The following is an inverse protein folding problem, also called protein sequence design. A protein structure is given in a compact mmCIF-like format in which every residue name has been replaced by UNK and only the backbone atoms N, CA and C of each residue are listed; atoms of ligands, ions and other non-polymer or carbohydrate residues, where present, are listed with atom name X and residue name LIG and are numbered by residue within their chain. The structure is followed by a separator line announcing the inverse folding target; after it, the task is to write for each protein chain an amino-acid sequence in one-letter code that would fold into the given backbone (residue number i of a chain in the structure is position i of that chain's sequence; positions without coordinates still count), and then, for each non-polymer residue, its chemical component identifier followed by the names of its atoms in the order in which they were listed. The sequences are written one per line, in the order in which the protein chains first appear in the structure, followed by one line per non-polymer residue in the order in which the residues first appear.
data_IF_478409319494
#
_entry.id   IF_478409319494
#
_cell.length_a   1.000
_cell.length_b   1.000
_cell.length_c   1.000
_cell.angle_alpha   90.00
_cell.angle_beta   90.00
_cell.angle_gamma   90.00
#
_symmetry.space_group_name_H-M   'P 1'
#
loop_
_entity.id
_entity.type
_entity.pdbx_description
1 polymer ?
#
# COMPACT_ATOMS: atom_id res chain seq x y z
N UNK A 1 42.52 21.81 5.50
CA UNK A 1 43.54 21.06 5.17
C UNK A 1 43.07 19.80 4.31
N UNK A 2 43.59 18.95 3.26
CA UNK A 2 43.19 18.03 2.80
C UNK A 2 43.33 16.59 3.58
N UNK A 3 42.09 16.02 3.84
CA UNK A 3 41.99 14.87 4.70
C UNK A 3 42.62 13.85 3.96
N UNK A 4 43.71 13.06 4.37
CA UNK A 4 44.50 12.27 4.07
C UNK A 4 44.07 10.91 4.15
N UNK A 5 43.13 10.43 3.29
CA UNK A 5 42.63 9.15 3.41
C UNK A 5 43.97 8.12 3.44
N UNK A 6 44.13 7.06 4.01
CA UNK A 6 45.26 6.35 3.56
C UNK A 6 43.88 5.36 3.23
N UNK A 7 44.63 4.40 2.00
CA UNK A 7 44.09 3.07 1.23
C UNK A 7 43.46 2.37 1.78
N UNK A 8 44.41 2.47 3.26
CA UNK A 8 43.89 1.03 4.36
C UNK A 8 42.69 1.17 5.11
N UNK A 9 42.39 2.78 5.76
CA UNK A 9 40.97 3.27 6.68
C UNK A 9 40.11 3.27 5.43
N UNK A 10 40.13 3.63 4.13
CA UNK A 10 39.11 3.31 3.08
C UNK A 10 38.51 2.12 2.95
N UNK A 11 39.07 1.06 3.38
CA UNK A 11 39.16 -0.41 3.03
C UNK A 11 38.64 -0.95 4.65
N UNK A 12 38.97 -0.95 5.57
CA UNK A 12 38.50 -0.93 6.92
C UNK A 12 37.02 -0.85 6.99
N UNK A 13 36.63 0.57 6.35
CA UNK A 13 35.37 0.52 6.20
C UNK A 13 34.23 0.89 5.30
N UNK A 14 34.85 0.89 4.49
CA UNK A 14 34.09 0.06 3.10
C UNK A 14 33.33 -0.60 3.48
N UNK A 15 33.03 -1.79 4.12
CA UNK A 15 32.10 -2.33 4.28
C UNK A 15 30.91 -2.00 5.15
N UNK A 16 31.29 -0.98 6.18
CA UNK A 16 30.17 -0.57 6.87
C UNK A 16 29.32 0.06 6.26
N UNK A 17 30.31 1.34 5.27
CA UNK A 17 29.53 2.12 4.28
C UNK A 17 28.67 1.52 3.20
N UNK A 18 29.17 0.43 2.44
CA UNK A 18 28.59 -0.84 1.79
C UNK A 18 26.85 -0.70 2.54
N UNK A 19 27.18 -1.78 3.73
CA UNK A 19 25.95 -1.87 4.13
C UNK A 19 24.82 -0.71 4.79
N UNK A 20 25.61 0.22 5.44
CA UNK A 20 24.24 1.57 5.63
C UNK A 20 23.67 2.00 4.22
N UNK A 21 24.63 1.92 2.98
CA UNK A 21 24.09 2.70 1.59
C UNK A 21 23.13 1.18 1.06
N UNK A 22 22.98 0.16 1.10
CA UNK A 22 22.27 -0.98 0.77
C UNK A 22 21.46 -0.72 1.71
N UNK A 23 21.11 -0.91 2.98
CA UNK A 23 20.08 -0.82 3.82
C UNK A 23 19.33 0.42 3.36
N UNK A 24 20.00 1.42 3.41
CA UNK A 24 18.94 2.64 2.76
C UNK A 24 18.76 2.92 1.55
N UNK A 25 19.37 1.68 0.64
CA UNK A 25 18.54 1.40 -0.83
C UNK A 25 17.27 0.64 -0.90
N UNK A 26 17.64 -0.44 0.00
CA UNK A 26 16.50 -1.33 -0.03
C UNK A 26 15.27 -0.64 1.05
N UNK A 27 15.38 0.28 2.06
CA UNK A 27 14.19 1.19 2.17
C UNK A 27 13.79 2.35 1.44
N UNK A 28 14.41 2.69 0.45
CA UNK A 28 13.42 3.49 -0.49
C UNK A 28 12.87 2.67 -1.43
N UNK A 29 13.74 1.21 -1.74
CA UNK A 29 13.09 0.39 -2.94
C UNK A 29 11.59 0.21 -2.29
N UNK A 30 10.93 0.11 -0.83
CA UNK A 30 10.06 -0.69 -0.47
C UNK A 30 9.30 0.76 -0.29
N UNK A 31 8.37 0.93 -1.76
CA UNK A 31 7.26 1.87 -1.95
C UNK A 31 6.96 2.75 -0.89
N UNK A 32 7.35 3.91 -0.70
CA UNK A 32 7.45 4.94 0.00
C UNK A 32 6.39 5.64 0.41
N UNK A 33 6.01 5.91 -1.06
CA UNK A 33 4.31 6.16 -1.14
C UNK A 33 3.49 5.92 -0.29
N UNK A 34 3.45 4.12 -0.59
CA UNK A 34 2.75 3.51 0.56
C UNK A 34 2.74 3.74 2.07
N UNK A 35 4.21 3.60 2.56
CA UNK A 35 4.49 4.38 3.82
C UNK A 35 3.72 5.58 3.97
N UNK A 36 3.49 7.06 3.31
CA UNK A 36 3.44 7.85 3.68
C UNK A 36 1.41 8.16 3.67
N UNK A 37 1.35 7.79 2.60
CA UNK A 37 -0.52 7.30 2.80
C UNK A 37 -0.84 6.80 3.81
N UNK A 38 -0.23 4.93 4.06
CA UNK A 38 -0.35 4.14 5.77
C UNK A 38 -0.62 4.65 6.70
N UNK A 39 0.45 6.14 6.88
CA UNK A 39 0.58 6.88 7.60
C UNK A 39 -0.33 8.00 8.20
N UNK A 40 -1.20 8.47 7.42
CA UNK A 40 -1.80 9.98 6.56
C UNK A 40 -2.96 9.68 7.73
N UNK A 41 -3.87 10.20 8.68
CA UNK A 41 -4.89 10.20 9.12
C UNK A 41 -6.36 10.04 8.33
N UNK A 42 -7.21 9.20 8.51
CA UNK A 42 -8.01 8.90 7.69
C UNK A 42 -9.13 10.70 7.97
N UNK A 43 -9.36 11.12 6.62
CA UNK A 43 -10.28 12.62 6.72
C UNK A 43 -11.54 12.43 6.79
N UNK A 44 -12.14 11.12 5.47
CA UNK A 44 -13.28 10.84 5.28
C UNK A 44 -13.34 9.54 4.86
N UNK A 45 -14.69 8.95 5.38
CA UNK A 45 -15.11 7.98 4.58
C UNK A 45 -16.86 7.96 4.13
N UNK A 46 -16.79 7.60 3.03
CA UNK A 46 -17.96 7.29 1.97
C UNK A 46 -18.59 6.62 2.02
N UNK A 47 -19.38 6.08 2.25
CA UNK A 47 -20.09 4.76 1.94
C UNK A 47 -20.67 4.86 0.47
N UNK A 48 -20.48 3.20 -0.27
CA UNK A 48 -21.09 3.31 -1.62
C UNK A 48 -21.67 2.07 -1.82
N UNK A 49 -22.81 1.72 -1.73
CA UNK A 49 -23.40 0.42 -2.35
C UNK A 49 -22.97 -0.46 -3.43
N UNK A 50 -22.70 -1.36 -3.21
CA UNK A 50 -21.80 -2.56 -4.37
C UNK A 50 -22.84 -3.84 -4.50
N UNK A 51 -22.45 -4.47 -5.73
CA UNK A 51 -22.62 -5.79 -6.03
C UNK A 51 -21.25 -6.51 -6.19
N UNK A 52 -20.90 -7.60 -5.32
CA UNK A 52 -19.49 -8.39 -5.65
C UNK A 52 -20.18 -9.06 -7.06
N UNK A 53 -19.30 -9.07 -7.35
CA UNK A 53 -19.35 -9.52 -9.34
C UNK A 53 -18.49 -11.13 -9.87
N UNK A 54 -16.87 -10.92 -9.15
CA UNK A 54 -16.47 -11.57 -8.55
C UNK A 54 -14.86 -11.52 -7.75
N UNK A 55 -14.09 -12.41 -7.44
CA UNK A 55 -12.96 -12.69 -6.35
C UNK A 55 -11.95 -13.68 -7.57
N UNK A 56 -10.56 -13.25 -7.49
CA UNK A 56 -10.00 -13.66 -7.88
C UNK A 56 -8.96 -13.64 -5.93
N UNK A 57 -9.27 -15.21 -5.74
CA UNK A 57 -8.32 -15.39 -3.85
C UNK A 57 -6.57 -15.70 -4.16
N UNK A 58 -6.00 -14.87 -3.67
CA UNK A 58 -4.42 -15.46 -3.78
C UNK A 58 -3.75 -15.42 -2.26
N UNK A 59 -3.51 -16.42 -1.85
CA UNK A 59 -2.49 -16.51 -0.43
C UNK A 59 -3.72 -16.09 0.30
N UNK A 60 -4.56 -16.37 0.68
CA UNK A 60 -5.99 -16.46 1.65
C UNK A 60 -6.38 -14.82 1.47
N UNK A 61 -5.53 -13.75 0.48
CA UNK A 61 -6.54 -12.77 0.21
C UNK A 61 -7.08 -12.74 -1.03
N UNK A 62 -8.65 -12.01 -0.75
CA UNK A 62 -9.41 -11.84 -2.01
C UNK A 62 -9.43 -10.44 -2.98
N UNK A 63 -8.78 -10.44 -3.53
CA UNK A 63 -9.21 -9.40 -4.85
C UNK A 63 -10.74 -9.23 -5.07
N UNK A 64 -11.54 -8.44 -5.01
CA UNK A 64 -12.62 -8.55 -4.94
C UNK A 64 -13.17 -7.56 -6.26
N UNK A 65 -13.62 -8.25 -7.11
CA UNK A 65 -14.35 -7.32 -8.58
C UNK A 65 -15.97 -6.50 -7.76
N UNK A 66 -16.04 -5.47 -7.41
CA UNK A 66 -17.33 -4.92 -7.20
C UNK A 66 -18.10 -3.68 -7.96
N UNK A 67 -19.40 -4.18 -8.39
CA UNK A 67 -20.09 -3.03 -8.95
C UNK A 67 -20.25 -2.43 -8.72
N UNK A 68 -21.02 -0.49 -8.80
CA UNK A 68 -21.80 0.61 -8.44
C UNK A 68 -22.89 0.17 -9.02
N UNK A 69 -23.86 1.15 -8.40
CA UNK A 69 -25.18 1.08 -9.35
C UNK A 69 -25.25 2.22 -10.25
N UNK A 70 -24.06 2.90 -10.58
CA UNK A 70 -23.42 3.78 -11.48
C UNK A 70 -22.96 3.08 -12.37
N UNK A 71 -23.17 2.14 -12.43
CA UNK A 71 -22.09 1.04 -13.79
C UNK A 71 -20.22 1.04 -13.33
N UNK A 72 -20.07 1.86 -12.39
CA UNK A 72 -18.70 1.69 -11.87
C UNK A 72 -18.24 0.45 -11.89
N UNK A 73 -17.09 0.02 -11.87
CA UNK A 73 -16.41 -1.40 -11.16
C UNK A 73 -15.15 -0.98 -10.72
N UNK A 74 -15.23 -1.45 -9.25
CA UNK A 74 -13.83 -1.11 -8.56
C UNK A 74 -12.98 -2.68 -8.41
N UNK A 75 -11.80 -2.79 -7.92
CA UNK A 75 -11.07 -3.78 -7.47
C UNK A 75 -10.73 -3.61 -5.37
N UNK A 76 -11.25 -4.07 -4.80
CA UNK A 76 -11.40 -4.45 -3.70
C UNK A 76 -11.10 -5.63 -2.69
N UNK A 77 -9.52 -5.19 -1.82
CA UNK A 77 -9.00 -6.24 -1.25
C UNK A 77 -9.46 -6.48 -0.11
N UNK A 78 -9.74 -7.94 0.57
CA UNK A 78 -10.44 -7.92 2.10
C UNK A 78 -9.58 -9.53 1.71
N UNK A 79 -9.75 -9.37 3.55
CA UNK A 79 -9.01 -10.84 3.97
C UNK A 79 -10.69 -11.43 4.38
N UNK A 80 -11.63 -10.82 4.62
CA UNK A 80 -13.15 -11.91 4.99
C UNK A 80 -13.08 -12.24 3.37
N UNK A 81 -14.23 -13.60 3.74
CA UNK A 81 -14.58 -13.82 2.08
C UNK A 81 -16.08 -13.30 1.90
N UNK A 82 -16.62 -12.52 0.99
CA UNK A 82 -17.43 -12.39 0.78
C UNK A 82 -18.58 -13.62 -1.10
N UNK A 83 -19.21 -12.86 -0.67
CA UNK A 83 -20.54 -14.09 -1.35
C UNK A 83 -20.69 -13.09 -2.91
N UNK A 84 -20.34 -13.78 -3.98
CA UNK A 84 -20.45 -13.38 -5.10
C UNK A 84 -22.04 -13.46 -5.45
N UNK A 85 -22.52 -11.82 -6.11
CA UNK A 85 -23.82 -11.37 -6.66
C UNK A 85 -24.09 -11.01 -5.19
N UNK A 86 -23.63 -11.00 -4.41
CA UNK A 86 -24.32 -10.26 -2.82
C UNK A 86 -24.06 -8.45 -3.20
N UNK A 87 -24.96 -8.15 -2.14
CA UNK A 87 -25.03 -6.47 -2.24
C UNK A 87 -23.47 -6.59 -1.15
N UNK A 88 -23.03 -5.77 -1.18
CA UNK A 88 -21.89 -5.30 -0.22
C UNK A 88 -22.16 -3.87 -0.20
N UNK A 89 -21.49 -3.04 1.02
CA UNK A 89 -21.18 -1.68 1.67
C UNK A 89 -19.88 -1.38 1.20
N UNK A 90 -19.62 -1.13 0.48
CA UNK A 90 -17.74 -0.45 0.39
C UNK A 90 -17.96 0.96 0.78
N UNK A 91 -16.77 1.26 1.08
CA UNK A 91 -16.25 2.71 1.39
C UNK A 91 -15.45 3.40 0.86
N UNK A 92 -15.15 4.37 0.21
CA UNK A 92 -14.36 5.09 -0.35
C UNK A 92 -13.56 5.71 0.67
N UNK A 93 -12.39 5.52 0.99
CA UNK A 93 -11.52 6.26 2.36
C UNK A 93 -11.00 7.43 1.74
N UNK A 94 -10.31 8.78 2.16
CA UNK A 94 -9.95 9.28 1.47
C UNK A 94 -9.29 10.12 3.33
N UNK A 95 -7.99 10.19 3.00
CA UNK A 95 -6.89 10.68 3.97
C UNK A 95 -6.61 12.03 3.63
N UNK A 96 -5.85 12.32 4.86
CA UNK A 96 -5.87 13.72 4.50
C UNK A 96 -4.74 14.35 3.69
N UNK A 97 -3.36 13.50 3.04
CA UNK A 97 -2.79 13.88 1.73
C UNK A 97 -3.30 14.01 0.85
N UNK A 98 -4.54 13.64 0.91
CA UNK A 98 -5.43 13.31 -0.24
C UNK A 98 -5.70 12.32 -1.33
N UNK A 99 -4.94 10.92 -0.45
CA UNK A 99 -4.94 9.93 -1.29
C UNK A 99 -6.54 8.92 -0.96
N UNK A 100 -6.61 8.50 -2.06
CA UNK A 100 -7.99 7.68 -1.93
C UNK A 100 -7.86 6.18 -2.07
N UNK A 101 -8.98 5.52 -1.40
CA UNK A 101 -8.67 4.02 -1.98
C UNK A 101 -10.23 3.66 -1.10
N UNK A 102 -10.71 1.95 -1.88
CA UNK A 102 -11.86 1.11 -1.73
C UNK A 102 -11.50 0.43 -0.50
N UNK A 103 -12.55 0.17 0.56
CA UNK A 103 -12.52 -1.39 1.23
C UNK A 103 -13.64 -1.68 1.47
N UNK A 104 -14.24 -2.36 1.90
CA UNK A 104 -15.37 -3.08 2.51
C UNK A 104 -15.70 -2.47 3.84
N UNK A 105 -16.79 -2.49 4.01
CA UNK A 105 -16.89 -1.55 5.04
C UNK A 105 -16.85 -2.51 6.36
N UNK A 106 -16.42 -2.00 7.62
CA UNK A 106 -16.39 -2.80 8.82
C UNK A 106 -17.25 -3.79 9.22
#
# INVERSE_FOLDING_TARGET
MPVSWTFADVKRNAPGVILIIAVFAAVFAMDPHKWANDASPIRSVQPINATVKSVQLDHGRGIYLVSVEDGSSFLVEDERPHLIGAHANIELVTRENGSTFYRFAN
#
